data_IF_290694760009
#
_entry.id   IF_290694760009
#
_cell.length_a   1.000
_cell.length_b   1.000
_cell.length_c   1.000
_cell.angle_alpha   90.00
_cell.angle_beta   90.00
_cell.angle_gamma   90.00
#
_symmetry.space_group_name_H-M   'P 1'
#
loop_
_entity.id
_entity.type
_entity.pdbx_description
1 polymer ?
#
# COMPACT_ATOMS: atom_id res chain seq x y z
N UNK A 1 9.88 -20.75 1.21
CA UNK A 1 10.32 -21.37 -0.24
C UNK A 1 10.74 -20.19 -1.12
N UNK A 2 11.74 -19.42 -1.94
CA UNK A 2 11.55 -18.37 -2.88
C UNK A 2 11.40 -18.94 -3.78
N UNK A 3 10.58 -18.05 -4.90
CA UNK A 3 10.34 -18.43 -6.19
C UNK A 3 10.37 -17.68 -7.28
N UNK A 4 9.87 -17.92 -8.67
CA UNK A 4 10.27 -16.69 -9.59
C UNK A 4 8.65 -15.89 -9.51
N UNK A 5 8.88 -14.90 -9.84
CA UNK A 5 7.16 -14.07 -9.76
C UNK A 5 6.82 -14.64 -10.50
N UNK A 6 6.73 -15.09 -12.11
CA UNK A 6 6.07 -15.79 -12.86
C UNK A 6 4.93 -17.09 -11.99
N UNK A 7 5.95 -18.01 -11.05
CA UNK A 7 5.25 -18.92 -10.36
C UNK A 7 4.52 -18.66 -9.34
N UNK A 8 4.71 -17.57 -8.47
CA UNK A 8 4.11 -16.85 -7.78
C UNK A 8 2.07 -16.51 -7.48
N UNK A 9 2.70 -15.59 -9.00
CA UNK A 9 1.37 -15.00 -9.55
C UNK A 9 0.18 -16.56 -10.18
N UNK A 10 0.97 -17.37 -10.37
CA UNK A 10 0.26 -18.63 -10.87
C UNK A 10 -0.18 -19.37 -9.60
N UNK A 11 0.29 -19.69 -8.49
CA UNK A 11 0.03 -20.47 -7.25
C UNK A 11 -0.30 -19.93 -6.16
N UNK A 12 -0.06 -18.44 -6.24
CA UNK A 12 -1.05 -17.99 -5.14
C UNK A 12 -2.47 -17.48 -5.03
N UNK A 13 -3.24 -17.95 -3.76
CA UNK A 13 -4.42 -17.71 -3.26
C UNK A 13 -4.39 -15.87 -2.71
N UNK A 14 -3.28 -15.32 -2.25
CA UNK A 14 -3.61 -14.25 -2.01
C UNK A 14 -2.03 -14.18 -1.93
N UNK A 15 -1.74 -12.57 -2.49
CA UNK A 15 -0.65 -11.93 -2.66
C UNK A 15 -0.78 -10.89 -1.65
N UNK A 16 0.41 -10.32 -1.23
CA UNK A 16 0.95 -9.45 -0.42
C UNK A 16 2.38 -8.59 -0.33
N UNK A 17 1.78 -7.73 -0.94
CA UNK A 17 3.37 -6.32 -1.27
C UNK A 17 4.14 -5.95 -0.09
N UNK A 18 5.01 -6.20 -0.36
CA UNK A 18 5.75 -5.56 0.93
C UNK A 18 7.53 -5.56 0.37
N UNK A 19 7.35 -4.91 -0.86
CA UNK A 19 8.68 -4.24 -1.44
C UNK A 19 8.72 -3.14 -1.78
N UNK A 20 9.81 -2.34 -2.14
CA UNK A 20 10.17 -1.02 -1.97
C UNK A 20 9.56 -0.63 -3.34
N UNK A 21 8.61 0.53 -3.81
CA UNK A 21 8.94 0.97 -5.32
C UNK A 21 10.06 1.97 -5.40
N UNK A 22 9.85 1.14 -6.67
CA UNK A 22 11.52 1.72 -8.15
C UNK A 22 11.19 1.54 -9.48
N UNK A 23 11.89 1.62 -10.02
CA UNK A 23 11.91 1.54 -11.75
C UNK A 23 11.28 0.22 -11.97
N UNK A 24 11.73 -0.81 -11.28
CA UNK A 24 11.20 -1.90 -11.74
C UNK A 24 10.24 -2.71 -10.78
N UNK A 25 9.74 -2.06 -9.98
CA UNK A 25 8.19 -2.70 -8.88
C UNK A 25 7.51 -1.71 -9.56
N UNK A 26 7.74 -0.43 -10.24
CA UNK A 26 6.39 0.11 -10.20
C UNK A 26 5.55 -1.04 -11.16
N UNK A 27 4.34 -0.51 -10.77
CA UNK A 27 2.97 -1.35 -11.43
C UNK A 27 3.59 -2.93 -11.76
N UNK A 28 3.92 -3.68 -10.51
CA UNK A 28 4.14 -5.09 -10.80
C UNK A 28 3.13 -5.41 -10.65
N UNK A 29 1.57 -5.09 -10.33
CA UNK A 29 0.76 -5.22 -10.16
C UNK A 29 0.25 -4.54 -11.34
N UNK A 30 -0.74 -5.28 -12.89
CA UNK A 30 -0.71 -4.60 -13.75
C UNK A 30 -2.17 -5.37 -14.73
N UNK A 31 -2.27 -5.90 -15.56
CA UNK A 31 -3.15 -5.89 -16.54
C UNK A 31 -2.65 -7.00 -16.79
N UNK A 32 -0.96 -7.73 -17.17
CA UNK A 32 -0.30 -9.11 -17.52
C UNK A 32 0.06 -9.77 -16.95
N UNK A 33 0.11 -9.12 -15.26
CA UNK A 33 0.29 -10.06 -13.86
C UNK A 33 -1.16 -10.46 -13.73
N UNK A 34 -1.54 -9.76 -13.78
CA UNK A 34 -3.03 -10.64 -13.15
C UNK A 34 -3.33 -11.31 -14.16
N UNK A 35 -3.20 -11.23 -15.49
CA UNK A 35 -3.47 -12.51 -16.39
C UNK A 35 -2.97 -14.13 -16.04
N UNK A 36 -2.00 -13.56 -14.91
CA UNK A 36 -1.08 -14.81 -14.81
C UNK A 36 -1.77 -15.71 -13.73
N UNK A 37 -2.72 -14.94 -12.95
CA UNK A 37 -2.63 -15.10 -11.24
C UNK A 37 -3.72 -16.29 -11.31
N UNK A 38 -4.02 -16.71 -10.20
CA UNK A 38 -5.85 -17.65 -10.27
C UNK A 38 -6.57 -16.80 -10.08
N UNK A 39 -7.65 -17.32 -10.67
CA UNK A 39 -8.83 -17.34 -11.19
C UNK A 39 -9.41 -16.82 -8.99
N UNK A 40 -9.87 -15.42 -8.74
CA UNK A 40 -10.29 -15.39 -7.29
C UNK A 40 -9.11 -14.86 -6.23
N UNK A 41 -8.28 -14.92 -6.80
CA UNK A 41 -6.57 -14.26 -6.21
C UNK A 41 -7.34 -12.97 -4.99
N UNK A 42 -6.74 -12.92 -4.06
CA UNK A 42 -6.85 -11.70 -3.39
C UNK A 42 -5.83 -11.01 -3.34
N UNK A 43 -5.40 -9.49 -3.03
CA UNK A 43 -4.28 -8.64 -3.09
C UNK A 43 -4.36 -7.78 -1.94
N UNK A 44 -3.67 -7.40 -1.36
CA UNK A 44 -3.08 -7.04 -0.29
C UNK A 44 -2.01 -6.20 -0.59
N UNK A 45 -2.01 -4.27 -0.34
CA UNK A 45 -1.28 -3.60 -0.60
C UNK A 45 -0.74 -2.49 0.50
N UNK A 46 -0.11 -2.73 1.74
CA UNK A 46 0.55 -2.09 2.24
C UNK A 46 1.83 -1.28 2.38
N UNK A 47 2.54 -1.21 1.07
CA UNK A 47 4.16 -0.82 0.66
C UNK A 47 4.01 0.60 -0.22
N UNK A 48 3.44 0.73 -1.09
CA UNK A 48 3.39 1.70 -1.48
C UNK A 48 2.44 1.48 -2.90
N UNK A 49 1.29 2.74 -3.43
CA UNK A 49 0.38 2.61 -4.16
C UNK A 49 0.58 2.19 -5.59
N UNK A 50 1.90 2.97 -6.14
CA UNK A 50 2.47 2.89 -7.46
C UNK A 50 3.21 0.99 -7.36
N UNK A 51 2.82 0.78 -6.68
CA UNK A 51 2.92 -1.30 -6.90
C UNK A 51 1.64 -1.76 -8.05
N UNK A 52 0.74 -1.13 -7.94
CA UNK A 52 -0.35 -1.53 -8.54
C UNK A 52 -0.72 -0.59 -9.43
N UNK A 53 -0.83 -0.64 -10.66
CA UNK A 53 -1.73 -0.31 -11.89
C UNK A 53 -3.31 -0.14 -10.99
N UNK A 54 -4.17 1.11 -10.64
CA UNK A 54 -5.10 0.66 -10.30
C UNK A 54 -6.47 0.19 -11.19
N UNK A 55 -6.37 0.92 -12.23
CA UNK A 55 -7.20 0.64 -13.73
C UNK A 55 -7.40 -0.61 -13.73
N UNK A 56 -5.92 -1.51 -13.71
CA UNK A 56 -6.10 -3.05 -14.24
C UNK A 56 -6.78 -3.94 -13.01
N UNK A 57 -6.17 -3.36 -11.62
CA UNK A 57 -6.97 -4.03 -10.67
C UNK A 57 -8.51 -3.88 -10.62
N UNK A 58 -9.12 -2.44 -11.05
CA UNK A 58 -10.40 -2.38 -11.20
C UNK A 58 -11.24 -3.43 -12.12
N UNK A 59 -10.70 -3.43 -12.98
CA UNK A 59 -10.64 -4.47 -14.25
C UNK A 59 -10.65 -5.82 -13.62
N UNK A 60 -9.62 -6.29 -12.88
CA UNK A 60 -9.57 -7.69 -12.48
C UNK A 60 -10.68 -7.99 -11.27
N UNK A 61 -11.26 -6.70 -10.87
CA UNK A 61 -12.47 -7.01 -9.53
C UNK A 61 -13.35 -7.31 -10.69
N UNK A 62 -14.00 -6.48 -11.65
CA UNK A 62 -15.26 -6.33 -12.32
C UNK A 62 -15.01 -7.68 -12.68
N UNK A 63 -14.06 -8.73 -13.36
CA UNK A 63 -13.89 -9.63 -14.31
C UNK A 63 -13.91 -10.81 -12.87
N UNK A 64 -14.21 -10.26 -12.02
CA UNK A 64 -13.53 -11.45 -10.80
C UNK A 64 -12.45 -12.34 -10.59
N UNK A 65 -11.50 -11.89 -11.53
CA UNK A 65 -10.10 -12.30 -11.78
C UNK A 65 -9.61 -12.31 -10.20
N UNK A 66 -9.52 -11.02 -9.89
CA UNK A 66 -9.33 -10.19 -8.69
C UNK A 66 -10.41 -10.60 -7.46
N UNK A 67 -10.85 -11.72 -6.45
CA UNK A 67 -11.88 -12.01 -5.54
C UNK A 67 -12.09 -10.78 -4.70
N UNK A 68 -10.79 -10.08 -3.84
CA UNK A 68 -11.24 -8.88 -3.23
C UNK A 68 -9.41 -8.19 -2.93
N UNK A 69 -9.35 -7.13 -2.65
CA UNK A 69 -8.32 -6.37 -2.59
C UNK A 69 -8.37 -5.47 -1.05
N UNK A 70 -7.25 -5.76 -0.39
CA UNK A 70 -7.24 -4.36 0.81
C UNK A 70 -6.14 -3.69 0.45
N UNK A 71 -5.99 -2.15 0.56
CA UNK A 71 -5.50 -1.39 0.01
C UNK A 71 -4.99 -0.33 1.02
N UNK A 72 -3.63 -0.02 1.84
CA UNK A 72 -3.57 1.08 2.72
C UNK A 72 -2.92 2.06 1.81
N UNK A 73 -2.89 1.82 0.77
CA UNK A 73 -2.00 2.88 -0.15
C UNK A 73 -2.50 3.10 -1.16
N UNK A 74 -2.48 4.05 -2.07
CA UNK A 74 -3.80 4.35 -3.37
C UNK A 74 -2.39 5.38 -4.08
N UNK A 75 -1.87 5.31 -5.78
CA UNK A 75 -1.68 5.91 -6.66
C UNK A 75 -1.43 7.54 -6.36
N UNK A 76 -2.51 7.82 -6.02
CA UNK A 76 -2.66 9.29 -5.90
C UNK A 76 -2.72 9.57 -4.78
N UNK A 77 -2.36 8.80 -3.79
CA UNK A 77 -2.77 9.15 -2.13
C UNK A 77 -2.23 11.03 -1.84
N UNK A 78 -1.35 11.48 -2.10
CA UNK A 78 -0.72 12.36 -1.63
C UNK A 78 -2.00 13.58 -1.91
N UNK A 79 -3.01 13.79 -2.80
CA UNK A 79 -3.93 14.46 -3.02
C UNK A 79 -5.39 14.20 -2.28
N UNK A 80 -5.65 12.81 -1.50
CA UNK A 80 -6.38 12.63 -0.90
C UNK A 80 -6.64 12.27 0.37
N UNK A 81 -5.26 11.22 0.89
CA UNK A 81 -5.00 10.55 2.33
C UNK A 81 -4.69 11.90 3.82
N UNK A 82 -3.77 12.92 2.98
CA UNK A 82 -3.52 13.46 4.19
C UNK A 82 -3.81 15.40 4.21
N UNK A 83 -5.19 15.21 3.66
CA UNK A 83 -5.89 16.53 3.87
C UNK A 83 -7.05 15.74 4.32
N UNK A 84 -8.07 16.43 4.67
CA UNK A 84 -9.72 16.64 5.40
C UNK A 84 -10.58 17.03 4.80
N UNK A 85 -10.69 16.23 3.73
CA UNK A 85 -11.81 16.57 2.67
C UNK A 85 -12.88 16.05 2.92
N UNK A 86 -13.90 15.46 4.08
CA UNK A 86 -14.95 14.87 4.59
C UNK A 86 -15.80 15.64 4.08
N UNK A 87 -16.00 17.10 3.71
CA UNK A 87 -16.59 18.09 3.31
C UNK A 87 -16.79 17.96 1.66
N UNK A 88 -15.85 17.74 1.02
CA UNK A 88 -15.98 17.55 -0.48
C UNK A 88 -15.72 16.29 -1.41
N UNK A 89 -16.65 16.16 -2.23
CA UNK A 89 -16.81 15.49 -3.39
C UNK A 89 -15.44 14.43 -3.98
N UNK A 90 -15.47 13.25 -3.69
CA UNK A 90 -14.04 12.67 -4.13
C UNK A 90 -14.05 13.10 -5.86
N UNK A 91 -13.00 14.11 -6.05
CA UNK A 91 -12.82 14.20 -7.40
C UNK A 91 -12.18 13.06 -8.42
N UNK A 92 -12.02 12.07 -8.11
CA UNK A 92 -10.98 10.99 -8.35
C UNK A 92 -12.25 9.85 -8.52
N UNK A 93 -12.60 9.87 -9.76
CA UNK A 93 -13.08 9.10 -10.86
C UNK A 93 -12.77 7.38 -10.21
N UNK A 94 -11.63 6.94 -10.32
CA UNK A 94 -10.65 5.64 -10.20
C UNK A 94 -11.19 5.25 -8.81
N UNK A 95 -10.38 6.32 -7.73
CA UNK A 95 -10.83 5.89 -6.32
C UNK A 95 -12.35 5.86 -6.32
N UNK A 96 -13.30 7.13 -6.55
CA UNK A 96 -14.19 6.87 -6.23
C UNK A 96 -14.89 5.02 -6.74
N UNK A 97 -14.45 4.92 -8.19
CA UNK A 97 -14.94 3.41 -8.60
C UNK A 97 -14.83 2.60 -7.55
N UNK A 98 -12.90 2.41 -6.89
CA UNK A 98 -12.79 1.57 -5.91
C UNK A 98 -12.91 1.47 -4.67
N UNK A 99 -13.68 2.51 -4.13
CA UNK A 99 -14.30 2.84 -3.14
C UNK A 99 -15.89 1.86 -3.46
N UNK A 100 -16.16 1.88 -4.57
CA UNK A 100 -17.50 1.21 -4.73
C UNK A 100 -17.73 -0.21 -4.75
N UNK A 101 -16.61 -0.91 -4.49
CA UNK A 101 -16.62 -2.57 -4.48
C UNK A 101 -16.52 -2.80 -2.96
N UNK A 102 -17.55 -3.77 -2.94
CA UNK A 102 -18.65 -4.33 -1.27
C UNK A 102 -16.92 -5.07 -1.04
N UNK A 103 -15.96 -5.97 -1.89
CA UNK A 103 -15.24 -6.32 -1.52
C UNK A 103 -13.73 -6.09 -1.44
N UNK A 104 -13.39 -4.49 -1.32
CA UNK A 104 -12.15 -3.50 -1.48
C UNK A 104 -12.50 -2.82 -0.17
N UNK A 105 -11.22 -3.25 0.36
CA UNK A 105 -10.82 -2.09 1.93
C UNK A 105 -9.83 -1.19 1.81
N UNK A 106 -10.18 0.07 2.00
CA UNK A 106 -9.16 0.97 1.81
C UNK A 106 -8.99 1.83 3.01
N UNK A 107 -7.81 1.97 3.51
CA UNK A 107 -7.33 2.78 4.41
C UNK A 107 -6.57 3.64 4.47
N UNK A 108 -6.53 4.77 4.86
CA UNK A 108 -5.67 6.32 4.33
C UNK A 108 -3.91 6.03 4.87
N UNK A 109 -3.27 5.17 4.31
CA UNK A 109 -1.95 4.68 4.41
C UNK A 109 -1.57 4.81 6.29
N UNK A 110 -2.72 3.84 6.83
CA UNK A 110 -2.81 3.65 8.26
C UNK A 110 -2.14 2.31 9.03
N UNK A 111 -2.08 1.62 7.98
CA UNK A 111 -1.31 0.56 8.46
C UNK A 111 -0.47 0.17 9.63
N UNK A 112 0.34 1.30 10.10
CA UNK A 112 1.06 1.61 11.33
C UNK A 112 0.59 1.63 12.63
N UNK A 113 -1.36 2.03 12.36
CA UNK A 113 -1.85 2.35 13.48
C UNK A 113 -2.44 2.02 14.27
N UNK A 114 -1.08 1.29 15.26
CA UNK A 114 -0.92 0.56 16.59
C UNK A 114 -0.32 1.05 17.75
N UNK A 115 -1.44 0.28 18.31
CA UNK A 115 -0.62 0.95 19.91
C UNK A 115 1.12 1.29 20.20
N UNK A 116 1.76 -0.36 20.01
CA UNK A 116 2.50 -0.23 19.76
C UNK A 116 3.67 0.49 19.20
N UNK A 117 3.28 0.42 17.54
CA UNK A 117 3.85 1.52 16.83
C UNK A 117 3.51 3.09 17.37
N UNK A 118 2.63 3.62 17.38
CA UNK A 118 2.71 4.95 18.00
C UNK A 118 3.42 5.13 19.23
N UNK A 119 3.35 4.05 20.19
CA UNK A 119 4.15 4.00 21.12
C UNK A 119 5.84 4.45 20.76
N UNK A 120 6.19 3.12 20.03
CA UNK A 120 7.44 3.25 19.91
C UNK A 120 8.19 4.45 18.57
N UNK A 121 7.07 4.84 18.30
CA UNK A 121 7.22 6.36 17.49
C UNK A 121 7.93 7.36 18.32
N UNK A 122 6.80 7.88 18.91
CA UNK A 122 7.01 9.03 20.55
C UNK A 122 7.86 8.68 21.47
N UNK A 123 8.36 7.51 21.63
CA UNK A 123 9.40 7.65 22.62
C UNK A 123 10.91 7.63 21.63
N UNK A 124 10.45 6.93 20.67
CA UNK A 124 11.88 7.01 19.43
C UNK A 124 12.27 9.01 19.44
N UNK A 125 11.05 9.51 18.60
CA UNK A 125 11.25 10.42 18.60
C UNK A 125 11.82 11.61 19.84
N UNK A 126 11.12 11.88 21.14
CA UNK A 126 11.96 12.09 22.42
C UNK A 126 12.75 11.82 22.67
N UNK A 127 13.24 10.77 22.52
CA UNK A 127 15.07 10.24 22.68
C UNK A 127 15.80 10.92 21.70
N UNK A 128 15.38 10.85 20.88
CA UNK A 128 16.47 11.88 19.52
C UNK A 128 16.28 13.23 20.19
N UNK A 129 15.26 13.62 20.14
CA UNK A 129 15.16 15.47 20.72
C UNK A 129 16.41 15.41 21.83
N UNK A 130 15.85 14.70 22.56
CA UNK A 130 16.80 14.59 23.86
C UNK A 130 18.14 14.19 24.02
N UNK A 131 18.46 13.58 23.29
CA UNK A 131 20.06 12.85 23.10
C UNK A 131 20.16 13.92 22.12
N UNK A 132 19.81 14.93 21.05
CA UNK A 132 20.41 15.96 20.27
C UNK A 132 20.53 17.55 21.20
N UNK A 133 19.75 17.82 22.06
CA UNK A 133 19.80 18.98 23.51
C UNK A 133 20.70 18.70 24.22
N UNK A 134 21.35 17.39 24.95
CA UNK A 134 22.14 16.78 25.55
C UNK A 134 23.48 16.59 24.54
N UNK A 135 23.72 16.58 23.88
CA UNK A 135 25.15 16.54 23.05
C UNK A 135 25.63 15.21 22.78
N UNK A 136 24.50 14.02 22.66
CA UNK A 136 24.97 12.49 22.80
C UNK A 136 24.86 12.28 21.42
N UNK A 137 25.46 11.27 21.10
CA UNK A 137 25.71 10.57 19.85
C UNK A 137 24.26 10.37 19.33
N UNK A 138 23.83 11.07 17.81
CA UNK A 138 22.65 10.48 17.30
C UNK A 138 22.47 9.23 16.58
N UNK A 139 21.91 8.22 17.02
CA UNK A 139 21.65 6.52 16.66
C UNK A 139 21.20 6.81 15.76
N UNK A 140 19.83 7.68 15.35
CA UNK A 140 18.79 7.70 13.79
C UNK A 140 19.24 8.83 13.32
N UNK A 141 20.50 9.55 13.66
CA UNK A 141 20.46 10.18 12.61
C UNK A 141 20.69 10.18 11.10
N UNK A 142 20.24 10.72 10.34
CA UNK A 142 20.03 10.63 8.75
C UNK A 142 21.30 11.37 8.17
N UNK A 143 22.43 10.60 7.61
CA UNK A 143 23.37 11.32 6.83
C UNK A 143 23.22 11.06 5.52
N UNK A 144 23.53 11.92 4.49
CA UNK A 144 23.22 11.96 3.22
C UNK A 144 24.60 11.06 3.10
#
# INVERSE_FOLDING_TARGET
>A
TYVSLDELYKESDIISLHCPLTDQTRYLINDDSIAKMKDGVMIINTGRGLLIHTNALIEGLKTKKVSAAGLDVYEEEGDYFYEDKSDKIIDDDVLARLLSFNNVIVTSHQAFFTKEALHNIAETTLRNIKDFEEGRPLVNEVTK
#
